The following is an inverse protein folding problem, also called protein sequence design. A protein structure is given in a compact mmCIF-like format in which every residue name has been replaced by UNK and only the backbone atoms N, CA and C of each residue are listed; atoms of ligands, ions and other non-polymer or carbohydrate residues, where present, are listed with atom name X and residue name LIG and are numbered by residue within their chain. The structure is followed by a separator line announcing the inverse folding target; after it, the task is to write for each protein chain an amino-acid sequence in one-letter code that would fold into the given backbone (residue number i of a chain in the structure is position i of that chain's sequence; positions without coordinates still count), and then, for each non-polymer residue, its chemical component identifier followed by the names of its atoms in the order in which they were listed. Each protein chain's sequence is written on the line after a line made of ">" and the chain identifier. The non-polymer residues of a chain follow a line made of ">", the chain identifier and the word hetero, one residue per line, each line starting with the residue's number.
data_IF_116415375823
#
_entry.id   IF_116415375823
#
_cell.length_a   1.000
_cell.length_b   1.000
_cell.length_c   1.000
_cell.angle_alpha   90.00
_cell.angle_beta   90.00
_cell.angle_gamma   90.00
#
_symmetry.space_group_name_H-M   'P 1'
#
loop_
_entity.id
_entity.type
_entity.pdbx_description
1 polymer ?
#
# COMPACT_ATOMS: atom_id res chain seq x y z
N UNK A 1 -21.37 -3.56 -14.15
CA UNK A 1 -20.06 -3.34 -13.27
C UNK A 1 -19.37 -4.55 -13.68
N UNK A 2 -18.37 -4.57 -14.54
CA UNK A 2 -17.20 -5.26 -14.97
C UNK A 2 -16.33 -5.73 -13.63
N UNK A 3 -16.45 -4.82 -12.17
CA UNK A 3 -15.58 -5.18 -11.27
C UNK A 3 -16.14 -6.50 -10.56
N UNK A 4 -14.93 -7.53 -10.75
CA UNK A 4 -15.52 -9.25 -9.93
C UNK A 4 -14.93 -9.09 -8.90
N UNK A 5 -13.82 -8.91 -8.44
CA UNK A 5 -13.45 -8.70 -6.83
C UNK A 5 -12.35 -7.60 -7.04
N UNK A 6 -11.52 -7.32 -5.72
CA UNK A 6 -10.35 -7.12 -5.34
C UNK A 6 -9.56 -7.93 -4.68
N UNK A 7 -8.10 -7.51 -5.59
CA UNK A 7 -6.90 -8.17 -4.68
C UNK A 7 -6.19 -7.29 -4.75
N UNK A 8 -5.17 -6.73 -3.15
CA UNK A 8 -4.31 -6.27 -2.94
C UNK A 8 -3.09 -6.82 -2.06
N UNK A 9 -2.34 -6.51 -2.67
CA UNK A 9 -0.74 -7.45 -2.37
C UNK A 9 0.00 -6.07 -1.36
N UNK A 10 0.51 -6.30 -0.15
CA UNK A 10 1.31 -5.71 0.72
C UNK A 10 0.34 -4.03 0.17
N UNK A 11 -0.10 -3.78 0.40
CA UNK A 11 -1.20 -2.58 0.12
C UNK A 11 -0.90 -1.72 0.99
N UNK A 12 -0.18 0.16 0.89
CA UNK A 12 -0.11 1.38 1.63
C UNK A 12 -0.58 2.14 0.79
N UNK A 13 -2.07 2.06 1.02
CA UNK A 13 -3.00 3.47 0.59
C UNK A 13 -2.21 4.37 1.66
N UNK A 14 -2.11 6.12 0.61
CA UNK A 14 -1.71 6.76 1.46
C UNK A 14 0.01 6.98 1.82
N UNK A 15 0.77 5.87 0.85
CA UNK A 15 2.24 5.49 1.60
C UNK A 15 3.15 7.16 1.50
N UNK A 16 2.62 7.94 0.61
CA UNK A 16 3.48 9.28 0.52
C UNK A 16 3.31 10.07 1.45
N UNK A 17 1.99 10.07 2.21
CA UNK A 17 1.80 10.84 3.59
C UNK A 17 1.84 10.52 4.86
N UNK A 18 1.10 8.79 4.91
CA UNK A 18 1.46 8.66 6.29
C UNK A 18 2.60 7.56 6.26
N UNK A 19 3.68 6.97 5.58
CA UNK A 19 4.53 6.35 5.39
C UNK A 19 5.97 7.23 5.47
N UNK A 20 6.06 7.90 3.93
CA UNK A 20 7.57 8.21 3.80
C UNK A 20 7.94 9.80 4.45
N UNK A 21 6.69 10.66 3.95
CA UNK A 21 6.94 11.90 4.44
C UNK A 21 6.69 12.11 5.97
N UNK A 22 5.95 11.13 6.40
CA UNK A 22 5.95 11.16 8.03
C UNK A 22 7.94 10.57 8.51
N UNK A 23 8.52 9.76 7.93
CA UNK A 23 9.95 9.72 8.02
C UNK A 23 10.65 11.06 7.72
N UNK A 24 10.36 11.63 6.99
CA UNK A 24 11.58 13.07 6.17
C UNK A 24 11.60 13.31 7.72
N UNK A 25 13.28 13.79 7.79
CA UNK A 25 13.50 14.63 8.95
C UNK A 25 12.91 16.21 8.87
N UNK A 26 12.68 17.32 9.38
CA UNK A 26 12.73 18.84 9.63
C UNK A 26 13.35 19.43 8.29
N UNK A 27 14.66 19.22 8.15
CA UNK A 27 15.58 19.51 7.08
C UNK A 27 15.03 19.08 5.75
N UNK A 28 15.13 17.44 5.46
CA UNK A 28 14.54 17.08 4.25
C UNK A 28 13.10 17.63 3.87
N UNK A 29 12.09 18.00 4.55
CA UNK A 29 10.79 18.62 4.26
C UNK A 29 11.14 19.92 3.84
N UNK A 30 11.70 20.58 4.96
CA UNK A 30 12.10 21.99 4.19
C UNK A 30 12.73 22.06 2.92
N UNK A 31 13.93 21.13 2.67
CA UNK A 31 14.18 20.95 1.08
C UNK A 31 13.69 20.93 0.03
N UNK A 32 12.39 19.59 0.34
CA UNK A 32 11.53 19.40 -0.61
C UNK A 32 10.73 20.65 -1.11
N UNK A 33 10.26 21.16 -0.17
CA UNK A 33 9.36 22.22 0.48
C UNK A 33 10.26 23.18 -1.11
N UNK A 34 11.28 23.84 -0.71
CA UNK A 34 11.95 25.12 -0.95
C UNK A 34 12.66 24.94 -2.41
N UNK A 35 12.98 23.34 -2.73
CA UNK A 35 13.37 23.28 -3.78
C UNK A 35 12.77 22.59 -5.08
N UNK A 36 11.39 22.27 -4.47
CA UNK A 36 10.65 21.02 -5.03
C UNK A 36 10.72 19.84 -5.16
N UNK A 37 11.95 19.29 -4.82
CA UNK A 37 12.28 17.78 -5.05
C UNK A 37 13.76 17.72 -3.82
N UNK A 38 13.38 16.41 -3.44
CA UNK A 38 14.48 15.87 -2.50
C UNK A 38 14.88 14.10 -3.23
N UNK A 39 16.27 14.63 -3.11
CA UNK A 39 17.06 13.09 -3.60
C UNK A 39 17.10 11.99 -2.50
N UNK A 40 15.82 11.12 -2.06
CA UNK A 40 15.90 10.28 -1.18
C UNK A 40 17.15 9.04 -1.27
N UNK A 41 18.08 8.74 -0.89
CA UNK A 41 19.05 7.83 -1.28
C UNK A 41 18.35 6.82 -0.38
N UNK A 42 18.85 5.38 -0.94
CA UNK A 42 18.11 3.91 -0.29
C UNK A 42 18.99 3.40 -1.35
N UNK A 43 20.20 2.90 -0.05
CA UNK A 43 21.14 1.79 -0.72
C UNK A 43 21.67 2.16 -1.94
N UNK A 44 22.40 1.65 -3.22
CA UNK A 44 22.73 2.32 -3.86
C UNK A 44 21.73 3.25 -5.49
N UNK A 45 20.60 3.34 -4.39
CA UNK A 45 19.92 4.13 -5.70
C UNK A 45 19.15 5.27 -4.88
N UNK A 46 19.02 6.63 -5.72
CA UNK A 46 18.46 7.93 -5.48
C UNK A 46 17.27 8.00 -5.79
N UNK A 47 16.42 8.39 -5.21
CA UNK A 47 14.89 8.46 -5.76
C UNK A 47 14.40 9.61 -5.71
N UNK A 48 13.89 10.36 -6.31
CA UNK A 48 13.62 11.90 -6.79
C UNK A 48 12.04 11.73 -6.55
N UNK A 49 12.26 12.47 -4.68
CA UNK A 49 11.12 12.74 -4.21
C UNK A 49 10.59 14.40 -4.46
N UNK A 50 9.43 14.46 -5.49
CA UNK A 50 9.18 16.21 -5.94
C UNK A 50 8.03 16.44 -4.52
N UNK A 51 7.97 17.66 -4.26
CA UNK A 51 6.55 18.22 -3.50
C UNK A 51 5.97 18.26 -3.93
N UNK A 52 5.67 18.03 -5.61
CA UNK A 52 4.31 17.90 -6.22
C UNK A 52 3.82 17.09 -6.09
N UNK A 53 4.45 15.46 -6.06
CA UNK A 53 3.88 14.08 -5.67
C UNK A 53 3.64 14.02 -4.62
N UNK A 54 4.16 14.59 -3.37
CA UNK A 54 3.20 14.96 -2.02
C UNK A 54 2.20 15.83 -1.90
N UNK A 55 1.81 16.65 -2.70
CA UNK A 55 0.91 17.32 -2.77
C UNK A 55 -0.27 16.23 -3.21
N UNK A 56 0.10 15.49 -4.74
CA UNK A 56 -1.19 15.13 -5.00
C UNK A 56 -1.22 13.69 -4.21
N UNK A 57 -0.52 12.94 -3.57
CA UNK A 57 -1.03 12.28 -2.82
C UNK A 57 -1.83 12.75 -1.75
N UNK A 58 -2.01 14.21 -1.33
CA UNK A 58 -2.83 14.55 -0.11
C UNK A 58 -4.03 14.97 -0.84
N UNK A 59 -4.34 15.50 -1.91
CA UNK A 59 -5.22 15.57 -2.92
C UNK A 59 -6.37 14.10 -2.90
N UNK A 60 -5.42 12.89 -3.16
CA UNK A 60 -6.30 11.92 -3.85
C UNK A 60 -6.25 10.77 -2.69
N UNK A 61 -6.38 11.03 -1.38
CA UNK A 61 -6.76 10.62 -0.22
C UNK A 61 -7.87 9.42 -0.17
N UNK A 62 -7.85 8.17 -0.12
CA UNK A 62 -8.72 6.99 -0.30
C UNK A 62 -9.61 6.50 1.59
N UNK A 63 -8.61 6.56 2.60
CA UNK A 63 -8.44 6.23 3.82
C UNK A 63 -9.70 6.18 4.29
N UNK A 64 -10.46 7.35 3.44
CA UNK A 64 -11.81 8.06 4.75
C UNK A 64 -12.81 8.04 3.64
N UNK A 65 -12.61 7.04 2.60
CA UNK A 65 -13.80 6.73 1.63
C UNK A 65 -14.46 5.26 2.26
N UNK A 66 -15.64 5.13 1.37
CA UNK A 66 -16.54 4.15 1.64
C UNK A 66 -17.13 3.38 0.03
N UNK A 67 -16.26 2.49 -0.04
CA UNK A 67 -16.44 1.90 -1.42
C UNK A 67 -17.56 0.69 -1.04
N UNK A 68 -18.83 1.07 -2.11
CA UNK A 68 -19.96 0.07 -1.27
C UNK A 68 -20.27 -0.67 -2.53
N UNK A 69 -18.93 -1.59 -2.90
CA UNK A 69 -19.44 -2.56 -3.58
C UNK A 69 -19.75 -3.77 -3.13
N UNK A 70 -20.62 -5.07 -3.61
CA UNK A 70 -20.94 -6.41 -3.28
C UNK A 70 -19.96 -7.69 -4.03
N UNK A 71 -18.64 -7.42 -3.44
CA UNK A 71 -17.79 -8.23 -4.56
C UNK A 71 -16.65 -8.96 -3.47
N UNK A 72 -16.01 -9.52 -3.74
CA UNK A 72 -14.94 -10.40 -3.18
C UNK A 72 -13.59 -9.14 -2.59
N UNK A 73 -13.13 -9.00 -1.31
CA UNK A 73 -12.06 -8.52 -1.23
C UNK A 73 -10.99 -9.32 -0.66
N UNK A 74 -9.95 -9.45 -0.94
CA UNK A 74 -9.11 -10.48 -0.74
C UNK A 74 -7.39 -9.02 -0.39
N UNK A 75 -6.67 -9.44 0.80
CA UNK A 75 -5.78 -8.91 1.10
C UNK A 75 -4.71 -10.13 1.51
N UNK A 76 -3.71 -9.85 0.50
CA UNK A 76 -2.31 -10.48 1.18
C UNK A 76 -1.08 -9.92 1.32
N UNK A 77 -1.07 -10.31 2.52
CA UNK A 77 0.64 -9.20 3.17
C UNK A 77 1.42 -10.41 3.88
N UNK A 78 2.40 -9.74 3.65
CA UNK A 78 3.99 -10.38 5.00
C UNK A 78 3.85 -10.12 6.20
N UNK A 79 3.79 -11.03 6.77
CA UNK A 79 4.06 -10.99 8.52
C UNK A 79 5.40 -10.10 8.64
N UNK A 80 5.93 -10.01 8.14
CA UNK A 80 7.31 -9.92 8.32
C UNK A 80 7.90 -8.36 7.18
N UNK A 81 6.71 -8.07 7.15
CA UNK A 81 6.56 -6.73 5.85
C UNK A 81 7.23 -5.55 6.71
N UNK A 82 8.87 -5.13 7.33
CA UNK A 82 9.37 -4.03 7.55
C UNK A 82 8.65 -2.73 6.66
N UNK A 83 8.51 -2.85 5.73
CA UNK A 83 7.98 -1.32 4.81
C UNK A 83 6.50 -0.74 5.11
N UNK A 84 5.64 -1.68 4.94
CA UNK A 84 4.35 -1.45 5.31
C UNK A 84 3.89 -2.04 6.00
N UNK A 85 3.28 -1.67 7.64
CA UNK A 85 2.67 -2.50 8.43
C UNK A 85 1.40 -3.49 7.80
N UNK A 86 0.95 -4.75 8.17
CA UNK A 86 -0.01 -5.56 8.19
C UNK A 86 -1.58 -4.26 8.46
N UNK A 87 -1.59 -3.87 9.34
CA UNK A 87 -2.47 -2.94 9.49
C UNK A 87 -3.26 -2.15 8.70
N UNK A 88 -2.34 -2.06 7.64
CA UNK A 88 -2.66 -1.03 6.25
C UNK A 88 -3.45 -1.77 5.42
N UNK A 89 -3.08 -3.33 5.11
CA UNK A 89 -3.78 -4.21 4.41
C UNK A 89 -5.80 -4.16 5.81
N UNK A 90 -5.38 -4.06 6.73
CA UNK A 90 -7.18 -3.77 7.36
C UNK A 90 -7.36 -2.72 7.46
N UNK A 91 -6.65 -1.58 7.61
CA UNK A 91 -7.45 -0.20 6.74
C UNK A 91 -8.34 -0.70 5.09
N UNK A 92 -7.82 -0.69 4.03
CA UNK A 92 -7.99 -1.24 2.79
C UNK A 92 -9.33 -2.12 3.36
N UNK A 93 -9.42 -2.81 3.70
CA UNK A 93 -10.67 -4.06 4.00
C UNK A 93 -11.65 -3.05 4.82
N UNK A 94 -11.70 -2.16 5.07
CA UNK A 94 -12.64 -1.13 6.24
C UNK A 94 -13.20 -0.74 5.33
N UNK A 95 -12.56 -0.18 4.15
CA UNK A 95 -13.14 0.65 2.90
C UNK A 95 -14.13 -0.03 2.47
N UNK A 96 -14.50 -1.03 2.45
CA UNK A 96 -15.51 -2.09 1.67
C UNK A 96 -16.65 -2.51 2.51
N UNK A 97 -17.24 -1.96 2.98
CA UNK A 97 -18.42 -2.78 4.38
C UNK A 97 -19.08 -3.15 3.57
N UNK A 98 -19.93 -3.46 2.29
CA UNK A 98 -20.45 -4.59 1.85
C UNK A 98 -19.61 -5.53 1.16
N UNK A 99 -18.51 -5.41 1.16
CA UNK A 99 -17.81 -6.98 0.26
C UNK A 99 -17.45 -8.24 1.08
N UNK A 100 -17.62 -9.28 0.46
CA UNK A 100 -16.82 -10.37 1.12
C UNK A 100 -15.27 -10.28 1.08
N UNK A 101 -14.86 -10.18 2.85
CA UNK A 101 -13.85 -9.65 3.02
C UNK A 101 -12.86 -11.14 3.87
N UNK A 102 -11.13 -10.60 2.80
CA UNK A 102 -10.13 -11.64 3.31
C UNK A 102 -8.71 -10.97 3.71
N UNK A 103 -8.51 -11.56 4.51
CA UNK A 103 -7.12 -11.18 4.82
C UNK A 103 -6.04 -12.43 5.01
N UNK A 104 -5.07 -12.31 4.08
CA UNK A 104 -4.01 -13.56 4.06
C UNK A 104 -2.97 -13.27 4.62
N UNK A 105 -2.16 -13.68 5.80
CA UNK A 105 -1.03 -13.52 6.14
C UNK A 105 0.09 -14.12 5.99
N UNK A 106 1.28 -13.91 5.01
CA UNK A 106 1.64 -15.05 4.92
C UNK A 106 2.98 -14.95 5.74
N UNK A 107 2.91 -15.56 6.45
CA UNK A 107 3.96 -16.64 7.70
C UNK A 107 5.41 -16.23 7.14
N UNK A 108 5.87 -15.38 7.83
CA UNK A 108 7.37 -15.36 7.39
C UNK A 108 7.89 -14.34 6.26
N UNK A 109 6.91 -13.95 5.59
CA UNK A 109 6.72 -13.40 4.46
C UNK A 109 7.11 -11.88 4.54
N UNK A 110 7.81 -11.38 3.25
CA UNK A 110 8.39 -9.76 3.03
C UNK A 110 7.30 -8.51 2.91
N UNK A 111 8.15 -7.79 2.05
CA UNK A 111 7.15 -6.73 1.66
C UNK A 111 6.73 -7.21 0.32
N UNK A 112 8.05 -7.65 -0.70
CA UNK A 112 7.90 -8.38 -1.71
C UNK A 112 6.56 -9.51 -2.19
N UNK A 113 6.94 -10.31 -1.20
CA UNK A 113 5.87 -12.11 -1.46
C UNK A 113 6.51 -12.61 -2.54
N UNK A 114 7.69 -12.41 -3.59
CA UNK A 114 8.10 -12.91 -3.92
C UNK A 114 9.15 -14.58 -4.09
N UNK A 115 9.07 -14.85 -3.03
CA UNK A 115 9.09 -16.38 -2.58
C UNK A 115 8.11 -17.30 -3.12
N UNK A 116 8.58 -18.58 -3.44
CA UNK A 116 7.58 -19.77 -3.86
C UNK A 116 6.02 -19.78 -3.12
N UNK A 117 6.14 -19.48 -2.00
CA UNK A 117 5.36 -19.76 -1.04
C UNK A 117 4.40 -18.51 -1.57
N UNK A 118 4.71 -17.45 -1.27
CA UNK A 118 4.28 -15.63 -1.01
C UNK A 118 3.80 -16.11 -2.72
N UNK A 119 4.34 -16.82 -3.85
CA UNK A 119 3.61 -16.36 -5.37
C UNK A 119 2.24 -17.65 -5.30
N UNK A 120 2.28 -18.76 -4.68
CA UNK A 120 1.39 -20.08 -4.52
C UNK A 120 0.36 -18.94 -3.90
N UNK A 121 0.53 -18.71 -2.86
CA UNK A 121 -0.84 -17.80 -2.11
C UNK A 121 -1.41 -16.66 -2.75
N UNK A 122 -0.72 -16.14 -3.54
CA UNK A 122 -1.12 -14.74 -4.40
C UNK A 122 -1.90 -15.49 -5.74
N UNK A 123 -1.68 -16.64 -6.44
CA UNK A 123 -2.16 -16.89 -7.20
C UNK A 123 -3.24 -18.18 -7.04
N UNK A 124 -3.52 -18.65 -5.91
CA UNK A 124 -4.78 -18.68 -5.26
C UNK A 124 -5.88 -17.85 -5.08
N UNK A 125 -5.37 -16.61 -4.30
CA UNK A 125 -6.42 -16.14 -3.98
C UNK A 125 -7.12 -15.54 -5.27
N UNK A 126 -5.98 -15.13 -6.54
CA UNK A 126 -6.54 -14.78 -7.58
C UNK A 126 -7.40 -15.27 -8.36
N UNK A 127 -7.18 -16.58 -8.27
CA UNK A 127 -8.18 -17.92 -8.85
C UNK A 127 -9.19 -17.84 -8.48
N UNK A 128 -9.49 -17.56 -7.28
CA UNK A 128 -10.70 -17.45 -5.87
C UNK A 128 -11.31 -16.22 -6.05
N UNK A 129 -11.04 -15.02 -6.87
CA UNK A 129 -11.99 -14.03 -7.24
C UNK A 129 -12.83 -14.29 -8.70
N UNK A 130 -11.99 -15.16 -9.86
CA UNK A 130 -12.41 -14.85 -11.16
C UNK A 130 -12.96 -16.18 -10.85
#
# INVERSE_FOLDING_TARGET
>A
NQIVGFLGIGAAPEFLENIMWKKFSKKMKKETITKGIYNLKHGNYEYPITYQLIKDGRKNKVLNKKINLKIKVTMVHGEKDEAVKVSYSRKVLKLFPNAKKKLNIVKNGDHSLSSKKGLKIILKELKLLI
#
